data_IF_372855543334
#
_entry.id   IF_372855543334
#
_cell.length_a   1.000
_cell.length_b   1.000
_cell.length_c   1.000
_cell.angle_alpha   90.00
_cell.angle_beta   90.00
_cell.angle_gamma   90.00
#
_symmetry.space_group_name_H-M   'P 1'
#
loop_
_entity.id
_entity.type
_entity.pdbx_description
1 polymer ?
#
# COMPACT_ATOMS: atom_id res chain seq x y z
N UNK A 1 -25.49 -11.59 -8.60
CA UNK A 1 -24.85 -10.49 -9.36
C UNK A 1 -23.12 -10.96 -9.66
N UNK A 2 -23.38 -10.64 -10.79
CA UNK A 2 -22.22 -11.26 -11.28
C UNK A 2 -20.77 -11.08 -10.81
N UNK A 3 -20.12 -11.39 -10.19
CA UNK A 3 -18.76 -11.27 -9.16
C UNK A 3 -17.53 -10.34 -10.37
N UNK A 4 -17.02 -9.19 -9.70
CA UNK A 4 -16.13 -8.79 -10.95
C UNK A 4 -14.71 -9.41 -11.42
N UNK A 5 -15.04 -9.51 -12.61
CA UNK A 5 -13.55 -9.90 -12.84
C UNK A 5 -12.85 -9.52 -13.90
N UNK A 6 -11.45 -9.14 -13.87
CA UNK A 6 -10.37 -8.12 -14.32
C UNK A 6 -9.33 -9.46 -14.91
N UNK A 7 -9.53 -8.92 -16.45
CA UNK A 7 -8.22 -9.72 -16.79
C UNK A 7 -6.58 -8.44 -17.51
N UNK A 8 -5.79 -8.44 -16.67
CA UNK A 8 -4.91 -7.81 -16.93
C UNK A 8 -3.67 -8.54 -18.02
N UNK A 9 -3.52 -7.75 -18.91
CA UNK A 9 -1.95 -8.66 -19.86
C UNK A 9 -1.16 -7.89 -19.68
N UNK A 10 0.04 -8.06 -19.67
CA UNK A 10 1.70 -7.39 -19.44
C UNK A 10 2.74 -8.31 -18.50
N UNK A 11 4.22 -7.91 -18.34
CA UNK A 11 4.79 -8.63 -17.77
C UNK A 11 4.56 -9.00 -16.27
N UNK A 12 4.11 -9.77 -16.09
CA UNK A 12 3.80 -10.85 -14.66
C UNK A 12 4.77 -11.24 -13.80
N UNK A 13 5.10 -10.41 -12.64
CA UNK A 13 6.12 -11.05 -11.53
C UNK A 13 5.93 -10.89 -10.47
N UNK A 14 6.63 -12.06 -9.67
CA UNK A 14 5.94 -12.40 -8.39
C UNK A 14 6.64 -13.58 -7.85
N UNK A 15 6.83 -13.38 -6.37
CA UNK A 15 7.81 -14.51 -5.90
C UNK A 15 6.55 -15.34 -5.64
N UNK A 16 6.63 -17.25 -5.92
CA UNK A 16 6.71 -17.92 -6.06
C UNK A 16 6.24 -18.45 -4.54
N UNK A 17 7.72 -18.40 -3.72
CA UNK A 17 8.10 -18.41 -2.80
C UNK A 17 9.18 -17.70 -2.14
N UNK A 18 10.26 -18.15 -1.08
CA UNK A 18 10.87 -17.36 -0.75
C UNK A 18 12.57 -17.68 -1.88
N UNK A 19 12.28 -18.70 -2.35
CA UNK A 19 13.57 -19.05 -3.19
C UNK A 19 13.42 -19.03 -4.42
N UNK A 20 12.20 -18.91 -4.93
CA UNK A 20 11.82 -18.44 -6.41
C UNK A 20 10.81 -17.41 -6.97
N UNK A 21 11.34 -16.76 -7.82
CA UNK A 21 10.75 -15.59 -8.54
C UNK A 21 10.74 -16.06 -9.92
N UNK A 22 9.00 -15.36 -10.40
CA UNK A 22 8.63 -15.68 -11.57
C UNK A 22 8.59 -14.89 -12.17
N UNK A 23 9.03 -14.62 -13.47
CA UNK A 23 9.33 -13.40 -14.28
C UNK A 23 8.16 -13.95 -15.89
N UNK A 24 7.19 -13.44 -16.33
CA UNK A 24 6.48 -14.26 -17.23
C UNK A 24 5.86 -13.29 -17.92
N UNK A 25 6.72 -13.21 -18.82
CA UNK A 25 6.35 -12.12 -20.19
C UNK A 25 5.26 -12.32 -20.80
N UNK A 26 4.39 -10.68 -21.37
CA UNK A 26 3.08 -10.93 -21.92
C UNK A 26 2.19 -11.86 -21.46
N UNK A 27 2.13 -11.41 -20.33
CA UNK A 27 0.92 -12.84 -19.72
C UNK A 27 -0.36 -12.51 -19.72
N UNK A 28 -1.51 -13.03 -18.93
CA UNK A 28 -2.74 -12.57 -18.42
C UNK A 28 -2.98 -12.91 -17.08
N UNK A 29 -2.70 -12.08 -16.37
CA UNK A 29 -3.58 -12.21 -14.90
C UNK A 29 -5.07 -12.07 -15.01
N UNK A 30 -5.35 -13.08 -13.88
CA UNK A 30 -6.91 -13.14 -13.78
C UNK A 30 -7.32 -13.16 -12.35
N UNK A 31 -8.49 -11.64 -12.15
CA UNK A 31 -8.64 -11.55 -10.74
C UNK A 31 -10.50 -12.34 -11.17
N UNK A 32 -10.61 -12.63 -10.04
CA UNK A 32 -12.37 -12.94 -9.88
C UNK A 32 -12.30 -13.02 -8.50
N UNK A 33 -13.70 -12.17 -7.82
CA UNK A 33 -14.17 -11.88 -6.53
C UNK A 33 -13.11 -11.73 -6.09
N UNK A 34 -12.25 -10.33 -5.93
CA UNK A 34 -11.21 -10.21 -5.61
C UNK A 34 -9.91 -11.23 -5.16
N UNK A 35 -10.29 -12.78 -5.70
CA UNK A 35 -9.06 -13.59 -5.53
C UNK A 35 -8.38 -13.77 -7.45
N UNK A 36 -7.06 -13.25 -7.15
CA UNK A 36 -6.03 -13.91 -8.40
C UNK A 36 -6.41 -15.63 -8.50
N UNK A 37 -7.09 -15.51 -9.61
CA UNK A 37 -7.31 -17.25 -10.04
C UNK A 37 -5.86 -17.56 -11.05
N UNK A 38 -5.02 -17.04 -11.23
CA UNK A 38 -3.90 -17.58 -12.07
C UNK A 38 -3.21 -16.67 -12.83
N UNK A 39 -2.14 -16.72 -13.21
CA UNK A 39 -1.44 -16.14 -14.50
C UNK A 39 -1.30 -16.90 -15.69
N UNK A 40 -1.28 -16.55 -16.43
CA UNK A 40 -2.22 -17.97 -18.42
C UNK A 40 -1.51 -17.12 -19.57
N UNK A 41 -0.94 -17.85 -20.08
CA UNK A 41 -0.37 -17.55 -21.93
C UNK A 41 -1.50 -16.74 -22.83
N UNK A 42 -2.65 -17.61 -22.37
CA UNK A 42 -3.95 -17.57 -23.01
C UNK A 42 -5.12 -17.41 -22.00
N UNK A 43 -5.88 -16.36 -22.24
CA UNK A 43 -7.06 -16.05 -22.06
C UNK A 43 -7.63 -17.34 -22.13
N UNK A 44 -7.98 -18.35 -20.58
CA UNK A 44 -8.94 -19.40 -20.46
C UNK A 44 -10.53 -19.32 -21.36
N UNK A 45 -10.99 -20.22 -22.08
CA UNK A 45 -12.16 -20.00 -22.70
C UNK A 45 -13.77 -19.22 -22.04
N UNK A 46 -13.69 -19.88 -20.49
CA UNK A 46 -14.62 -19.28 -19.62
C UNK A 46 -14.36 -18.04 -19.39
N UNK A 47 -13.22 -17.21 -19.66
CA UNK A 47 -13.01 -15.69 -19.47
C UNK A 47 -13.03 -15.16 -20.97
N UNK A 48 -13.40 -15.91 -22.08
CA UNK A 48 -13.21 -15.01 -23.28
C UNK A 48 -14.23 -13.93 -23.84
N UNK A 49 -14.97 -13.68 -22.69
CA UNK A 49 -15.54 -12.77 -22.98
C UNK A 49 -15.60 -11.12 -22.14
N UNK A 50 -14.65 -11.23 -21.14
CA UNK A 50 -14.31 -10.94 -20.36
C UNK A 50 -13.08 -9.49 -20.92
N UNK A 51 -13.02 -7.86 -20.85
CA UNK A 51 -12.12 -7.22 -21.68
C UNK A 51 -10.66 -7.46 -20.72
N UNK A 52 -10.05 -7.47 -21.69
CA UNK A 52 -8.82 -7.08 -21.70
C UNK A 52 -7.95 -6.04 -20.91
N UNK A 53 -7.36 -6.02 -19.81
CA UNK A 53 -6.60 -4.28 -19.77
C UNK A 53 -5.52 -4.51 -20.12
N UNK A 54 -5.07 -4.48 -21.50
CA UNK A 54 -3.78 -4.44 -22.08
C UNK A 54 -2.66 -3.57 -21.56
N UNK A 55 -1.55 -3.63 -20.92
CA UNK A 55 -0.44 -2.93 -20.16
C UNK A 55 0.81 -2.97 -20.73
N UNK A 56 1.05 -3.32 -22.00
CA UNK A 56 1.92 -3.53 -22.57
C UNK A 56 3.24 -3.89 -22.41
N UNK A 57 4.37 -3.44 -22.34
CA UNK A 57 6.07 -3.90 -21.59
C UNK A 57 5.62 -3.33 -20.19
N UNK A 58 4.50 -3.37 -19.66
CA UNK A 58 4.96 -2.74 -17.78
C UNK A 58 4.81 -4.02 -17.22
N UNK A 59 5.34 -3.51 -16.07
CA UNK A 59 5.43 -5.00 -15.16
C UNK A 59 3.73 -4.50 -14.52
N UNK A 60 3.49 -6.14 -13.85
CA UNK A 60 2.63 -6.30 -12.84
C UNK A 60 3.27 -7.10 -11.79
N UNK A 61 2.87 -6.30 -10.59
CA UNK A 61 3.70 -6.95 -9.64
C UNK A 61 2.14 -7.04 -8.51
N UNK A 62 2.48 -7.66 -7.58
CA UNK A 62 1.69 -7.52 -6.56
C UNK A 62 1.87 -6.57 -5.51
N UNK A 63 0.75 -5.89 -4.90
CA UNK A 63 0.82 -4.50 -4.19
C UNK A 63 1.97 -4.81 -3.27
N UNK A 64 2.77 -3.75 -2.83
CA UNK A 64 3.75 -3.86 -1.85
C UNK A 64 2.94 -3.79 -0.52
N UNK A 65 3.99 -4.30 0.34
CA UNK A 65 3.12 -4.14 1.91
C UNK A 65 4.68 -3.33 2.96
N UNK A 66 3.74 -2.39 3.54
CA UNK A 66 4.49 -1.50 4.44
C UNK A 66 4.63 -2.46 5.92
N UNK A 67 5.73 -2.88 6.27
CA UNK A 67 5.39 -3.77 8.24
C UNK A 67 5.38 -2.77 8.91
N UNK A 68 5.20 -1.16 9.27
CA UNK A 68 6.16 -0.51 9.95
C UNK A 68 5.93 1.14 9.16
N UNK A 69 4.81 1.61 9.28
CA UNK A 69 4.10 3.18 9.28
C UNK A 69 3.66 3.82 10.42
N UNK A 70 4.28 5.13 10.70
CA UNK A 70 3.57 5.86 12.09
C UNK A 70 3.10 7.13 11.03
N UNK A 71 1.62 6.82 10.67
CA UNK A 71 0.50 7.50 10.13
C UNK A 71 0.23 8.89 10.72
N UNK A 72 0.75 9.42 11.93
CA UNK A 72 0.94 10.81 12.82
C UNK A 72 2.20 11.37 12.40
N UNK A 73 3.16 10.38 11.96
CA UNK A 73 4.42 11.21 11.84
C UNK A 73 4.97 11.55 10.36
N UNK A 74 3.71 11.45 9.44
CA UNK A 74 3.80 11.54 8.10
C UNK A 74 3.34 13.07 7.99
N UNK A 75 2.85 13.92 8.78
CA UNK A 75 2.84 15.15 8.29
C UNK A 75 3.95 16.07 8.17
N UNK A 76 5.04 15.41 8.89
CA UNK A 76 6.33 16.28 9.40
C UNK A 76 7.80 14.87 8.67
N UNK A 77 7.21 14.24 7.96
CA UNK A 77 8.39 13.73 7.73
C UNK A 77 9.34 14.10 6.54
N UNK A 78 10.77 13.32 6.68
CA UNK A 78 11.92 14.12 6.43
C UNK A 78 11.91 15.34 6.84
N UNK A 79 11.58 15.68 7.65
CA UNK A 79 11.94 17.03 8.50
C UNK A 79 12.71 16.18 9.68
N UNK A 80 14.05 17.39 9.74
CA UNK A 80 15.48 16.91 10.93
C UNK A 80 16.14 15.62 11.04
N UNK A 81 15.97 15.42 9.45
CA UNK A 81 16.83 14.26 9.08
C UNK A 81 18.71 14.28 9.14
N UNK A 82 18.97 15.28 10.09
CA UNK A 82 19.89 15.79 10.44
C UNK A 82 20.45 15.91 12.07
N UNK A 83 19.43 15.41 12.95
CA UNK A 83 18.94 15.47 13.81
C UNK A 83 19.49 14.22 14.51
N UNK A 84 19.69 13.89 15.82
CA UNK A 84 19.64 12.68 16.70
C UNK A 84 18.22 12.19 16.86
N UNK A 85 18.40 10.78 16.99
CA UNK A 85 17.21 10.32 17.23
C UNK A 85 16.16 10.73 18.55
N UNK A 86 16.81 10.86 19.70
CA UNK A 86 16.32 11.91 20.59
C UNK A 86 15.41 13.35 20.49
N UNK A 87 16.93 13.67 20.02
CA UNK A 87 16.52 15.30 20.00
C UNK A 87 15.31 15.69 18.93
N UNK A 88 15.49 14.58 17.73
CA UNK A 88 13.80 14.38 16.43
C UNK A 88 12.79 14.32 17.66
N UNK A 89 12.87 12.92 18.38
CA UNK A 89 11.89 12.79 18.76
C UNK A 89 11.42 14.25 19.94
N UNK A 90 12.06 14.74 20.65
CA UNK A 90 11.68 15.84 21.60
C UNK A 90 11.31 16.89 20.47
N UNK A 91 12.10 17.44 19.89
CA UNK A 91 11.82 17.97 18.43
C UNK A 91 10.69 18.79 17.87
N UNK A 92 10.09 17.52 17.14
CA UNK A 92 9.83 17.06 15.92
C UNK A 92 8.34 16.55 16.99
N UNK A 93 8.82 15.44 16.77
CA UNK A 93 7.47 13.90 16.92
C UNK A 93 6.60 14.12 17.96
N UNK A 94 6.98 14.74 19.14
CA UNK A 94 6.19 14.49 20.47
C UNK A 94 5.31 15.88 20.31
N UNK A 95 5.89 16.95 19.98
CA UNK A 95 4.86 18.37 19.82
C UNK A 95 3.75 18.04 18.69
N UNK A 96 4.36 17.69 17.82
CA UNK A 96 4.01 17.14 16.30
C UNK A 96 2.10 16.26 16.55
N UNK A 97 3.11 15.15 17.44
CA UNK A 97 1.82 14.11 18.02
C UNK A 97 0.85 14.59 18.67
N UNK A 98 1.36 15.74 19.41
CA UNK A 98 0.26 16.24 20.81
C UNK A 98 -1.11 16.99 20.03
N UNK A 99 -0.49 17.36 18.42
CA UNK A 99 -1.73 18.60 17.86
C UNK A 99 -2.92 16.87 17.35
N UNK A 100 -2.76 15.56 17.39
CA UNK A 100 -3.56 14.54 17.35
C UNK A 100 -4.66 14.52 18.31
N UNK A 101 -4.71 15.60 19.53
CA UNK A 101 -5.51 15.44 20.40
C UNK A 101 -6.62 16.37 19.85
N UNK A 102 -6.65 17.21 18.70
CA UNK A 102 -7.33 18.00 17.71
C UNK A 102 -8.17 17.14 16.69
N UNK A 103 -9.02 16.82 17.01
CA UNK A 103 -9.47 15.58 15.99
C UNK A 103 -9.87 16.31 14.89
N UNK A 104 -9.99 17.81 14.42
CA UNK A 104 -10.21 18.27 13.10
C UNK A 104 -8.77 18.48 12.39
N UNK A 105 -7.74 18.33 13.19
CA UNK A 105 -6.26 18.52 12.66
C UNK A 105 -5.85 16.59 12.68
N UNK A 106 -6.30 15.71 13.52
CA UNK A 106 -6.34 14.41 13.21
C UNK A 106 -7.21 13.83 12.21
N UNK A 107 -8.08 14.52 11.71
CA UNK A 107 -9.04 14.11 10.51
C UNK A 107 -8.93 14.49 9.44
N UNK A 108 -7.85 15.89 9.42
CA UNK A 108 -6.98 16.13 8.05
C UNK A 108 -6.20 15.74 7.92
N UNK A 109 -4.92 15.34 8.74
CA UNK A 109 -3.59 14.23 8.67
C UNK A 109 -3.93 13.17 8.16
N UNK A 110 -5.16 12.79 8.76
CA UNK A 110 -5.30 11.08 8.57
C UNK A 110 -6.15 10.91 7.12
N UNK A 111 -6.54 11.70 7.01
CA UNK A 111 -7.47 11.72 5.13
C UNK A 111 -5.60 12.18 4.22
N UNK A 112 -4.80 12.58 4.42
CA UNK A 112 -3.77 12.86 3.32
C UNK A 112 -2.92 12.05 3.55
N UNK A 113 -2.52 11.43 4.71
CA UNK A 113 -1.86 10.10 4.66
C UNK A 113 -2.33 9.37 3.92
N UNK A 114 -4.15 8.42 4.32
CA UNK A 114 -4.63 7.90 3.27
C UNK A 114 -4.58 7.96 2.38
N UNK A 115 -5.04 9.48 1.80
CA UNK A 115 -5.34 9.83 0.38
C UNK A 115 -3.68 9.49 -0.68
N UNK A 116 -2.75 9.89 -0.16
CA UNK A 116 -1.43 9.53 -0.46
C UNK A 116 -1.16 7.98 -0.64
N UNK A 117 -1.34 7.03 0.45
CA UNK A 117 -1.23 5.68 0.73
C UNK A 117 -1.63 5.20 -0.55
N UNK A 118 -3.39 5.34 -0.92
CA UNK A 118 -3.72 5.14 -2.15
C UNK A 118 -3.36 5.34 -3.27
N UNK A 119 -2.62 6.21 -3.10
CA UNK A 119 -1.61 6.53 -4.88
C UNK A 119 -0.31 5.82 -4.93
N UNK A 120 0.11 5.44 -3.92
CA UNK A 120 1.41 4.43 -3.56
C UNK A 120 0.77 3.26 -4.22
N UNK A 121 1.96 2.25 -4.69
CA UNK A 121 2.05 0.97 -4.85
C UNK A 121 1.91 0.44 -3.36
N UNK A 122 1.48 0.89 -2.47
CA UNK A 122 1.46 -0.38 -1.23
C UNK A 122 0.11 -0.25 -1.04
N UNK A 123 -0.48 -1.91 -0.96
CA UNK A 123 -1.52 -2.17 -0.89
C UNK A 123 -2.28 -2.45 0.65
N UNK A 124 -0.98 -2.81 1.48
CA UNK A 124 -1.28 -3.14 2.75
C UNK A 124 -0.40 -2.27 3.52
N UNK A 125 -0.91 -2.02 4.78
CA UNK A 125 0.24 -1.27 5.54
C UNK A 125 -0.12 -2.15 6.89
N UNK A 126 0.97 -1.83 7.40
CA UNK A 126 0.80 -1.71 9.53
C UNK A 126 0.70 -0.76 10.43
N UNK A 127 -0.29 -0.15 10.07
CA UNK A 127 -0.40 1.44 10.64
C UNK A 127 0.07 1.56 12.40
N UNK A 128 1.31 2.08 12.81
CA UNK A 128 1.10 2.53 13.77
C UNK A 128 0.45 3.85 14.44
N UNK A 129 -0.75 4.03 14.80
CA UNK A 129 -1.37 4.62 15.44
C UNK A 129 -0.61 5.48 17.05
N UNK A 130 -1.23 6.66 17.44
CA UNK A 130 -1.23 7.33 18.57
C UNK A 130 -2.61 7.02 19.45
N UNK A 131 -2.57 5.95 20.33
CA UNK A 131 -3.89 6.44 21.33
C UNK A 131 -4.11 7.27 21.87
N UNK A 132 -5.10 7.95 21.36
CA UNK A 132 -5.73 9.12 22.15
C UNK A 132 -5.66 9.01 23.97
N UNK A 133 -6.04 7.59 24.32
CA UNK A 133 -6.02 7.25 25.59
C UNK A 133 -4.76 6.87 26.49
N UNK A 134 -3.79 7.33 25.86
CA UNK A 134 -2.56 7.58 26.79
C UNK A 134 -2.30 8.06 27.59
N UNK A 135 -2.50 7.88 29.36
CA UNK A 135 -2.22 8.68 30.25
C UNK A 135 -0.54 8.90 30.02
N UNK A 136 -0.36 10.68 30.54
CA UNK A 136 1.04 10.30 30.77
C UNK A 136 1.64 9.67 30.87
N UNK A 137 2.65 8.92 30.65
CA UNK A 137 3.55 8.17 31.68
C UNK A 137 5.16 8.72 31.12
N UNK A 138 4.98 9.94 32.42
CA UNK A 138 7.00 9.90 32.38
C UNK A 138 6.88 9.92 33.83
#
# INVERSE_FOLDING_TARGET
MNEPVFILKGNVVYSKNKDELRILKDHYLISESGLVKGVFEKVPPEYAQVSVSDYGECLIIPGLTDLHVHAPQYTFRAMGMDMELLEWLETNTFPEEAKYQDLEYARRAYRIFTDNLKRSATTRACILERSTEMPHCF
#
